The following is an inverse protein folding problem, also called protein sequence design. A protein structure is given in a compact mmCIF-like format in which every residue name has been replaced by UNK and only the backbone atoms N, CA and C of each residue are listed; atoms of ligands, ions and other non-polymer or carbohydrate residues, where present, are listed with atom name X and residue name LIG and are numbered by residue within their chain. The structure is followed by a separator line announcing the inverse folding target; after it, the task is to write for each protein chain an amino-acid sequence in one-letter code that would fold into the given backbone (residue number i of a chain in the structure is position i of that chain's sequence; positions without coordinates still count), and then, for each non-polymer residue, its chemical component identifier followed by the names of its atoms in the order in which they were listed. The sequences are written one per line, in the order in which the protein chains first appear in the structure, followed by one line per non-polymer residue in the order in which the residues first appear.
data_IF_117384247116
#
_entry.id   IF_117384247116
#
_cell.length_a   1.000
_cell.length_b   1.000
_cell.length_c   1.000
_cell.angle_alpha   90.00
_cell.angle_beta   90.00
_cell.angle_gamma   90.00
#
_symmetry.space_group_name_H-M   'P 1'
#
loop_
_entity.id
_entity.type
_entity.pdbx_description
1 polymer ?
#
# COMPACT_ATOMS: atom_id res chain seq x y z
N UNK A 1 46.46 5.71 29.97
CA UNK A 1 45.55 6.71 29.13
C UNK A 1 45.90 7.96 29.58
N UNK A 2 45.50 8.84 28.26
CA UNK A 2 45.66 10.15 29.12
C UNK A 2 44.42 10.96 29.40
N UNK A 3 44.83 11.95 30.38
CA UNK A 3 43.53 12.51 31.32
C UNK A 3 42.55 13.12 30.12
N UNK A 4 43.26 13.46 28.77
CA UNK A 4 42.48 14.74 27.69
C UNK A 4 41.62 13.17 27.35
N UNK A 5 41.69 12.54 27.05
CA UNK A 5 40.95 11.06 26.12
C UNK A 5 39.97 10.77 27.25
N UNK A 6 40.08 10.78 28.39
CA UNK A 6 38.80 10.67 28.91
C UNK A 6 37.96 12.10 28.67
N UNK A 7 38.44 12.46 29.33
CA UNK A 7 37.62 13.94 29.34
C UNK A 7 36.99 14.09 27.38
N UNK A 8 37.49 13.28 26.73
CA UNK A 8 36.81 13.92 25.34
C UNK A 8 35.86 12.98 25.26
N UNK A 9 35.69 11.68 25.26
CA UNK A 9 34.89 10.66 25.87
C UNK A 9 33.63 11.18 26.59
N UNK A 10 33.83 11.62 27.60
CA UNK A 10 32.46 12.30 28.76
C UNK A 10 31.92 12.99 27.83
N UNK A 11 32.65 14.15 27.00
CA UNK A 11 32.40 15.47 26.72
C UNK A 11 31.47 15.13 25.66
N UNK A 12 31.89 13.98 24.49
CA UNK A 12 31.30 13.28 23.40
C UNK A 12 29.90 12.66 24.10
N UNK A 13 30.12 12.12 25.22
CA UNK A 13 28.83 11.57 25.30
C UNK A 13 27.30 12.54 25.96
N UNK A 14 28.24 13.49 26.80
CA UNK A 14 27.49 14.45 27.22
C UNK A 14 26.80 15.22 25.87
N UNK A 15 27.68 15.59 25.23
CA UNK A 15 26.75 15.61 23.88
C UNK A 15 25.64 15.06 23.26
N UNK A 16 25.83 14.07 22.90
CA UNK A 16 24.93 13.29 23.14
C UNK A 16 23.74 12.98 23.55
N UNK A 17 24.06 12.86 25.01
CA UNK A 17 22.49 13.37 25.48
C UNK A 17 22.23 14.48 25.46
N UNK A 18 22.69 15.88 25.08
CA UNK A 18 22.37 16.85 24.80
C UNK A 18 21.08 17.15 23.18
N UNK A 19 22.00 16.26 22.50
CA UNK A 19 20.98 15.71 21.21
C UNK A 19 19.64 15.20 21.68
N UNK A 20 19.63 13.88 21.89
CA UNK A 20 18.66 13.35 22.36
C UNK A 20 17.51 14.08 23.10
N UNK A 21 18.10 14.97 24.07
CA UNK A 21 16.92 15.50 25.00
C UNK A 21 16.52 16.65 24.08
N UNK A 22 17.19 17.25 22.76
CA UNK A 22 16.44 17.97 22.16
C UNK A 22 15.51 17.60 20.79
N UNK A 23 15.34 15.80 21.09
CA UNK A 23 14.62 15.21 20.14
C UNK A 23 15.45 14.79 18.77
N UNK A 24 16.86 15.46 18.69
CA UNK A 24 17.60 15.27 17.63
C UNK A 24 18.73 13.85 17.38
N UNK A 25 17.69 13.05 17.95
CA UNK A 25 18.00 11.48 18.13
C UNK A 25 19.15 11.08 17.25
N UNK A 26 18.46 11.61 15.63
CA UNK A 26 19.62 10.54 14.69
C UNK A 26 21.27 11.22 14.52
N UNK A 27 21.18 12.23 14.96
CA UNK A 27 22.67 13.14 15.01
C UNK A 27 23.43 12.25 16.70
N UNK A 28 22.57 12.26 17.51
CA UNK A 28 22.95 11.46 19.00
C UNK A 28 23.51 10.17 18.35
N UNK A 29 22.48 9.58 17.76
CA UNK A 29 22.64 7.85 17.34
C UNK A 29 24.26 7.88 16.51
N UNK A 30 24.09 8.63 15.81
CA UNK A 30 25.24 8.49 14.86
C UNK A 30 26.80 9.33 15.53
N UNK A 31 27.16 9.86 16.46
CA UNK A 31 27.40 10.03 17.18
C UNK A 31 28.10 8.99 18.25
N UNK A 32 27.17 8.74 18.66
CA UNK A 32 27.35 7.54 19.73
C UNK A 32 27.82 6.13 19.25
N UNK A 33 27.55 5.95 17.65
CA UNK A 33 27.87 4.80 17.09
C UNK A 33 29.46 5.30 16.73
N UNK A 34 29.78 6.12 16.61
CA UNK A 34 31.13 6.05 16.22
C UNK A 34 31.83 6.40 17.44
N UNK A 35 31.67 6.50 18.29
CA UNK A 35 32.25 6.34 19.85
C UNK A 35 32.29 4.93 20.39
N UNK A 36 31.35 4.11 20.22
CA UNK A 36 31.26 3.11 20.15
C UNK A 36 32.00 2.21 19.46
N UNK A 37 32.51 2.29 18.01
CA UNK A 37 33.71 1.46 17.35
C UNK A 37 35.04 2.09 17.81
N UNK A 38 35.20 3.41 18.26
CA UNK A 38 36.47 3.91 19.12
C UNK A 38 36.09 2.67 20.72
N UNK A 39 35.40 3.10 21.38
CA UNK A 39 35.86 2.40 22.53
C UNK A 39 34.53 1.84 22.81
N UNK A 40 34.29 0.08 21.78
CA UNK A 40 33.52 -0.79 21.91
C UNK A 40 33.17 -1.94 23.21
N UNK A 41 34.55 -1.68 24.14
CA UNK A 41 34.31 -2.06 25.42
C UNK A 41 33.75 -0.98 26.57
N UNK A 42 33.29 -0.17 26.28
CA UNK A 42 32.51 0.93 27.53
C UNK A 42 31.18 0.71 27.28
N UNK A 43 30.88 0.82 28.69
CA UNK A 43 28.79 0.31 28.58
C UNK A 43 28.37 1.71 28.91
N UNK A 44 28.76 2.58 29.31
CA UNK A 44 27.94 4.06 28.88
C UNK A 44 26.84 4.53 27.88
N UNK A 45 28.12 3.79 26.64
CA UNK A 45 28.23 4.13 24.95
C UNK A 45 26.41 3.57 24.55
N UNK A 46 26.07 2.48 25.27
CA UNK A 46 25.20 1.27 24.98
C UNK A 46 24.22 1.36 25.94
N UNK A 47 24.38 2.36 27.32
CA UNK A 47 23.49 2.77 27.83
C UNK A 47 22.69 3.82 27.30
N UNK A 48 23.41 4.65 26.93
CA UNK A 48 22.62 5.75 26.18
C UNK A 48 22.25 5.75 24.80
N UNK A 49 22.52 4.84 23.99
CA UNK A 49 21.90 4.10 23.00
C UNK A 49 20.80 3.93 23.43
N UNK A 50 20.98 2.93 24.04
CA UNK A 50 19.32 2.50 24.79
C UNK A 50 17.86 3.15 25.34
N UNK A 51 18.59 4.57 26.19
CA UNK A 51 17.66 5.25 26.49
C UNK A 51 17.37 6.13 24.89
N UNK A 52 17.89 6.42 24.61
CA UNK A 52 17.52 7.33 23.18
C UNK A 52 16.59 6.40 22.26
N UNK A 53 17.09 4.92 21.97
CA UNK A 53 15.89 3.74 21.45
C UNK A 53 14.74 3.96 21.92
N UNK A 54 14.96 3.73 23.47
CA UNK A 54 13.56 3.64 24.60
C UNK A 54 12.65 4.80 24.66
N UNK A 55 13.35 5.85 24.07
CA UNK A 55 12.74 6.98 24.12
C UNK A 55 11.84 7.64 22.48
N UNK A 56 12.43 6.89 21.71
CA UNK A 56 11.44 6.64 20.72
C UNK A 56 10.39 5.61 20.06
N UNK A 57 10.39 4.75 21.81
CA UNK A 57 9.48 3.97 21.39
C UNK A 57 10.07 2.61 20.89
N UNK A 58 11.49 2.71 20.52
CA UNK A 58 11.72 1.50 19.48
C UNK A 58 12.62 0.30 21.07
N UNK A 59 11.27 0.03 21.71
CA UNK A 59 11.98 -0.92 22.69
C UNK A 59 12.80 -2.14 22.58
N UNK A 60 12.72 -2.99 21.44
CA UNK A 60 13.62 -3.92 21.14
C UNK A 60 15.18 -3.33 20.84
N UNK A 61 15.15 -2.37 19.93
CA UNK A 61 16.05 -2.46 19.97
C UNK A 61 17.31 -1.55 21.51
N UNK A 62 16.00 -1.27 21.54
CA UNK A 62 16.60 -0.57 23.16
C UNK A 62 16.88 -1.87 24.39
N UNK A 63 16.17 -2.41 24.47
CA UNK A 63 16.27 -3.66 25.11
C UNK A 63 18.18 -4.89 24.54
N UNK A 64 18.12 -4.78 23.20
CA UNK A 64 19.30 -5.41 22.91
C UNK A 64 20.54 -4.64 23.22
N UNK A 65 20.77 -3.18 23.00
CA UNK A 65 21.78 -2.22 23.45
C UNK A 65 21.78 -2.18 25.27
N UNK A 66 21.26 -2.63 25.90
CA UNK A 66 21.33 -2.83 27.70
C UNK A 66 21.73 -3.95 27.81
N UNK A 67 21.58 -5.34 26.66
CA UNK A 67 21.49 -6.62 27.11
C UNK A 67 22.83 -6.37 27.01
N UNK A 68 23.62 -5.65 25.81
CA UNK A 68 25.38 -5.73 25.71
C UNK A 68 25.75 -4.91 26.35
N UNK A 69 25.59 -3.69 26.98
CA UNK A 69 26.00 -2.76 28.58
C UNK A 69 26.25 -3.98 29.56
N UNK A 70 25.22 -5.09 29.98
CA UNK A 70 25.12 -6.20 30.75
C UNK A 70 26.02 -6.90 30.33
N UNK A 71 26.30 -7.69 29.43
CA UNK A 71 27.41 -8.21 28.83
C UNK A 71 28.54 -7.76 29.28
N UNK A 72 29.09 -6.49 28.88
CA UNK A 72 30.32 -5.48 29.68
C UNK A 72 29.98 -5.60 31.11
N UNK A 73 29.27 -4.97 31.90
CA UNK A 73 29.20 -4.83 33.21
C UNK A 73 27.97 -5.62 33.74
N UNK A 74 28.06 -6.71 34.32
CA UNK A 74 26.79 -7.81 34.51
C UNK A 74 26.09 -7.88 35.88
N UNK A 75 27.20 -6.71 36.86
CA UNK A 75 27.23 -6.63 37.80
C UNK A 75 26.50 -4.81 38.35
N UNK A 76 26.57 -4.18 37.26
CA UNK A 76 25.62 -2.68 37.42
C UNK A 76 23.81 -2.58 37.46
N UNK A 77 24.03 -2.34 38.90
CA UNK A 77 22.53 -2.86 39.14
C UNK A 77 21.41 -1.27 38.04
N UNK A 78 21.69 -0.47 37.53
CA UNK A 78 21.32 0.23 36.74
C UNK A 78 21.29 -0.17 35.73
N UNK A 79 21.84 -0.88 34.52
CA UNK A 79 21.65 -1.55 33.69
C UNK A 79 20.70 -3.09 33.60
N UNK A 80 20.89 -2.89 34.68
CA UNK A 80 19.80 -4.51 35.04
C UNK A 80 18.33 -3.89 35.03
N UNK A 81 18.09 -2.82 35.88
CA UNK A 81 16.79 -2.30 36.62
C UNK A 81 16.41 -1.69 35.32
N UNK A 82 17.25 -1.24 34.24
CA UNK A 82 17.29 -0.86 32.91
C UNK A 82 16.51 -2.13 31.92
N UNK A 83 17.20 -3.02 31.69
CA UNK A 83 16.50 -3.89 30.96
C UNK A 83 15.58 -4.53 31.50
N UNK A 84 15.13 -4.98 32.83
CA UNK A 84 14.31 -5.35 33.05
C UNK A 84 12.55 -4.42 33.21
N UNK A 85 12.75 -3.37 33.10
CA UNK A 85 12.00 -2.31 32.75
C UNK A 85 11.45 -2.33 31.45
N UNK A 86 12.41 -2.29 30.04
CA UNK A 86 11.67 -2.53 28.81
C UNK A 86 11.82 -3.84 28.60
N UNK A 87 11.93 -4.95 29.23
CA UNK A 87 11.72 -5.94 29.19
C UNK A 87 10.00 -6.01 29.53
N UNK A 88 9.76 -5.95 30.21
CA UNK A 88 8.04 -5.68 31.12
C UNK A 88 7.30 -4.78 30.47
N UNK A 89 7.93 -3.32 29.87
CA UNK A 89 7.08 -2.82 28.69
C UNK A 89 6.97 -3.43 27.49
N UNK A 90 7.80 -4.08 26.93
CA UNK A 90 7.34 -4.76 25.83
C UNK A 90 6.56 -6.05 26.03
N UNK A 91 6.45 -6.71 27.09
CA UNK A 91 5.67 -7.92 26.92
C UNK A 91 4.38 -7.14 27.95
N UNK A 92 3.80 -6.06 28.10
CA UNK A 92 2.47 -5.73 28.16
C UNK A 92 2.22 -4.44 26.76
N UNK A 93 1.30 -5.63 25.84
CA UNK A 93 1.14 -5.20 24.83
C UNK A 93 -0.35 -4.34 24.90
N UNK A 94 0.16 -3.36 25.90
CA UNK A 94 -0.84 -2.24 26.20
C UNK A 94 -1.36 -1.07 25.18
N UNK A 95 -1.83 -1.41 24.03
CA UNK A 95 -2.54 -0.99 23.03
C UNK A 95 -1.75 0.12 22.09
N UNK A 96 -0.78 -0.07 21.27
CA UNK A 96 -0.24 0.25 20.49
C UNK A 96 -0.82 -0.08 19.19
N UNK A 97 -1.91 0.24 18.64
CA UNK A 97 -1.97 0.46 17.09
C UNK A 97 -1.52 1.72 16.77
N UNK A 98 -0.14 1.45 16.89
CA UNK A 98 0.83 2.61 16.08
C UNK A 98 1.49 1.34 14.89
N UNK A 99 0.64 1.77 13.75
CA UNK A 99 0.64 2.18 12.29
C UNK A 99 1.67 1.17 11.63
N UNK A 100 2.42 -0.03 12.07
CA UNK A 100 3.33 -0.42 11.15
C UNK A 100 3.37 -1.81 11.17
N UNK A 101 2.38 -2.70 11.77
CA UNK A 101 2.23 -3.72 11.50
C UNK A 101 2.02 -4.87 10.24
N UNK A 102 1.97 -5.54 9.87
CA UNK A 102 1.78 -6.58 8.28
C UNK A 102 0.35 -6.29 8.56
N UNK A 103 -0.80 -6.35 9.56
CA UNK A 103 -2.00 -6.35 9.73
C UNK A 103 -2.82 -5.31 9.59
N UNK A 104 -2.05 -4.04 9.50
CA UNK A 104 -2.86 -3.08 8.75
C UNK A 104 -2.70 -2.53 7.94
N UNK A 105 -1.86 -3.60 6.83
CA UNK A 105 -1.59 -3.38 5.49
C UNK A 105 -2.92 -4.76 4.72
N UNK A 106 -2.89 -5.87 5.34
CA UNK A 106 -3.98 -6.56 5.45
C UNK A 106 -5.36 -6.22 5.68
N UNK A 107 -5.42 -4.97 6.65
CA UNK A 107 -6.94 -4.71 6.66
C UNK A 107 -7.25 -3.58 5.87
N UNK A 108 -5.95 -2.75 5.34
CA UNK A 108 -6.04 -1.75 4.19
C UNK A 108 -6.28 -2.45 2.35
N UNK A 109 -5.48 -3.81 2.22
CA UNK A 109 -5.75 -4.17 1.14
C UNK A 109 -7.29 -4.91 1.07
N UNK A 110 -7.82 -5.49 1.98
CA UNK A 110 -9.00 -5.96 2.39
C UNK A 110 -10.28 -4.87 2.12
N UNK A 111 -9.88 -3.93 2.50
CA UNK A 111 -10.87 -2.95 2.75
C UNK A 111 -10.78 -2.04 0.89
N UNK A 112 -9.57 -2.20 0.38
CA UNK A 112 -9.66 -1.77 -1.01
C UNK A 112 -10.12 -2.86 -1.77
N UNK A 113 -10.39 -4.27 -1.71
CA UNK A 113 -10.62 -5.24 -2.09
C UNK A 113 -12.52 -5.29 -2.25
N UNK A 114 -12.68 -4.77 -1.30
CA UNK A 114 -14.24 -4.74 -1.09
C UNK A 114 -14.77 -3.79 -1.70
N UNK A 115 -14.24 -2.48 -1.82
CA UNK A 115 -14.67 -1.21 -2.44
C UNK A 115 -14.56 -1.78 -4.44
N UNK A 116 -13.51 -2.37 -4.72
CA UNK A 116 -13.17 -2.63 -5.56
C UNK A 116 -14.71 -3.62 -6.03
N UNK A 117 -14.82 -4.96 -5.75
CA UNK A 117 -15.82 -5.55 -5.56
C UNK A 117 -17.38 -4.87 -5.92
N UNK A 118 -17.35 -4.12 -4.78
CA UNK A 118 -18.50 -3.11 -5.00
C UNK A 118 -18.71 -2.57 -6.37
N UNK A 119 -17.55 -1.54 -7.00
CA UNK A 119 -17.11 -0.91 -7.81
C UNK A 119 -17.82 -1.88 -9.29
N UNK A 120 -17.07 -2.60 -9.08
CA UNK A 120 -17.01 -3.67 -10.01
C UNK A 120 -18.46 -4.37 -10.38
N UNK A 121 -19.00 -4.61 -9.44
CA UNK A 121 -20.61 -5.19 -9.20
C UNK A 121 -21.79 -4.03 -10.38
N UNK A 122 -21.41 -2.62 -9.48
CA UNK A 122 -22.12 -1.83 -9.98
C UNK A 122 -22.46 -1.56 -11.48
N UNK A 123 -20.59 -2.21 -11.78
CA UNK A 123 -20.69 -1.83 -13.55
C UNK A 123 -21.39 -2.66 -14.36
N UNK A 124 -21.75 -4.05 -13.36
CA UNK A 124 -21.64 -4.89 -14.29
C UNK A 124 -23.76 -5.17 -14.50
N UNK A 125 -23.88 -4.16 -13.22
CA UNK A 125 -25.68 -3.68 -13.15
C UNK A 125 -25.77 -3.03 -14.86
N UNK A 126 -24.67 -1.81 -14.31
CA UNK A 126 -24.84 -0.84 -15.70
C UNK A 126 -25.27 -1.21 -17.00
N UNK A 127 -23.94 -2.38 -17.34
CA UNK A 127 -24.15 -2.65 -18.24
C UNK A 127 -24.98 -3.92 -18.75
N UNK A 128 -25.54 -4.45 -18.14
CA UNK A 128 -26.84 -5.41 -18.00
C UNK A 128 -28.55 -4.51 -18.50
N UNK A 129 -28.15 -3.50 -17.96
CA UNK A 129 -29.21 -2.27 -17.98
C UNK A 129 -29.15 -1.95 -19.46
N UNK A 130 -28.10 -1.30 -20.00
CA UNK A 130 -28.02 -0.99 -21.02
C UNK A 130 -27.96 -2.10 -22.47
N UNK A 131 -28.19 -3.38 -22.02
CA UNK A 131 -28.05 -4.43 -22.66
C UNK A 131 -29.56 -5.11 -22.88
N UNK A 132 -30.43 -4.71 -21.81
CA UNK A 132 -31.99 -4.89 -22.21
C UNK A 132 -32.59 -3.78 -22.64
N UNK A 133 -32.06 -2.70 -22.60
CA UNK A 133 -32.15 -1.60 -23.29
C UNK A 133 -31.80 -1.42 -24.89
N UNK A 134 -31.17 -2.21 -25.07
CA UNK A 134 -31.24 -2.73 -26.52
C UNK A 134 -31.89 -3.35 -27.37
N UNK A 135 -32.25 -4.55 -26.57
CA UNK A 135 -32.99 -5.48 -27.12
C UNK A 135 -34.69 -5.31 -28.01
N UNK A 136 -35.23 -4.10 -27.61
CA UNK A 136 -36.24 -3.37 -28.11
C UNK A 136 -36.62 -2.78 -30.07
N UNK A 137 -35.01 -1.97 -30.10
CA UNK A 137 -34.79 -1.43 -31.62
C UNK A 137 -33.69 -2.74 -32.11
N UNK A 138 -33.46 -3.86 -31.51
CA UNK A 138 -32.47 -4.77 -32.44
C UNK A 138 -33.72 -5.77 -32.90
N UNK A 139 -34.61 -6.13 -31.98
CA UNK A 139 -35.79 -7.18 -33.27
C UNK A 139 -36.27 -6.11 -33.59
N UNK A 140 -36.76 -4.97 -33.55
CA UNK A 140 -37.92 -4.26 -34.23
C UNK A 140 -36.93 -3.73 -35.91
N UNK A 141 -35.84 -3.74 -36.08
CA UNK A 141 -35.47 -3.38 -37.19
C UNK A 141 -34.79 -4.48 -37.43
N UNK A 142 -34.60 -6.21 -37.01
CA UNK A 142 -34.69 -7.17 -37.73
C UNK A 142 -35.50 -7.93 -38.15
N UNK A 143 -36.82 -7.62 -37.87
CA UNK A 143 -37.97 -7.82 -38.29
C UNK A 143 -38.71 -7.15 -39.09
N UNK A 144 -38.12 -6.06 -39.13
CA UNK A 144 -38.41 -4.62 -40.28
C UNK A 144 -38.02 -5.29 -41.26
N UNK A 145 -36.83 -5.69 -41.37
CA UNK A 145 -35.31 -6.62 -42.44
C UNK A 145 -36.24 -7.39 -42.87
N UNK A 146 -36.81 -8.55 -42.08
CA UNK A 146 -37.19 -9.90 -42.47
C UNK A 146 -38.65 -9.71 -43.55
N UNK A 147 -39.40 -8.90 -42.85
CA UNK A 147 -40.67 -7.95 -43.45
C UNK A 147 -40.94 -7.12 -44.85
N UNK A 148 -39.65 -7.05 -44.66
CA UNK A 148 -39.18 -5.97 -45.97
C UNK A 148 -39.31 -6.91 -47.55
N UNK A 149 -40.36 -6.19 -48.26
CA UNK A 149 -40.56 -7.21 -49.37
C UNK A 149 -39.53 -6.99 -50.67
N UNK A 150 -39.30 -8.37 -50.55
CA UNK A 150 -38.48 -8.26 -51.70
C UNK A 150 -38.05 -7.90 -52.96
N UNK A 151 -38.07 -6.60 -53.12
CA UNK A 151 -38.08 -5.68 -54.05
C UNK A 151 -36.83 -6.51 -54.90
N UNK A 152 -36.52 -7.65 -55.83
CA UNK A 152 -35.95 -8.15 -56.12
C UNK A 152 -36.45 -7.95 -57.91
N UNK A 153 -36.11 -6.49 -58.32
CA UNK A 153 -36.01 -6.57 -60.03
C UNK A 153 -36.86 -7.14 -61.15
N UNK A 154 -37.98 -6.74 -61.21
CA UNK A 154 -39.29 -7.19 -62.13
C UNK A 154 -38.48 -6.32 -63.51
N UNK A 155 -37.47 -6.04 -64.12
CA UNK A 155 -37.08 -5.23 -65.00
C UNK A 155 -36.28 -5.50 -65.78
N UNK A 156 -37.12 -6.62 -67.08
CA UNK A 156 -36.65 -7.42 -68.19
C UNK A 156 -37.55 -7.31 -69.18
N UNK A 157 -38.24 -5.99 -70.09
CA UNK A 157 -38.11 -5.33 -71.52
C UNK A 157 -39.27 -6.43 -72.17
N UNK A 158 -39.86 -5.74 -72.11
CA UNK A 158 -41.48 -6.20 -73.48
C UNK A 158 -40.31 -5.72 -75.16
N UNK A 159 -40.98 -6.89 -75.83
CA UNK A 159 -41.06 -6.68 -77.14
C UNK A 159 -41.92 -7.12 -78.12
N UNK A 160 -42.35 -6.02 -78.89
CA UNK A 160 -43.32 -5.80 -79.67
C UNK A 160 -43.56 -6.14 -80.79
N UNK A 161 -44.49 -6.84 -81.48
CA UNK A 161 -45.19 -6.37 -82.39
C UNK A 161 -47.20 -5.67 -82.57
N UNK A 162 -47.28 -5.17 -83.22
CA UNK A 162 -48.53 -4.87 -83.92
C UNK A 162 -48.80 -5.36 -84.64
N UNK A 163 -50.33 -6.40 -84.09
CA UNK A 163 -51.16 -6.55 -85.13
C UNK A 163 -52.61 -5.78 -85.43
N UNK A 164 -52.13 -5.90 -86.74
CA UNK A 164 -53.63 -4.96 -87.23
C UNK A 164 -55.00 -5.60 -87.61
N UNK A 165 -55.63 -4.98 -87.29
CA UNK A 165 -57.32 -5.20 -87.10
C UNK A 165 -57.67 -6.22 -88.38
N UNK A 166 -58.61 -7.06 -88.41
CA UNK A 166 -59.48 -7.77 -89.53
C UNK A 166 -60.79 -6.78 -89.52
N UNK A 167 -60.52 -6.01 -91.03
CA UNK A 167 -61.68 -5.67 -91.59
C UNK A 167 -62.74 -6.53 -92.31
N UNK A 168 -63.67 -6.42 -92.11
CA UNK A 168 -65.04 -7.10 -93.03
C UNK A 168 -64.30 -6.65 -94.05
N UNK A 169 -65.11 -7.22 -94.82
CA UNK A 169 -65.40 -7.00 -96.57
C UNK A 169 -66.10 -8.07 -96.99
N UNK A 170 -67.03 -7.84 -97.67
CA UNK A 170 -68.34 -9.33 -98.59
C UNK A 170 -67.46 -9.24 -99.51
N UNK A 171 -68.50 -10.53 -100.22
CA UNK A 171 -69.02 -11.19 -101.28
C UNK A 171 -68.04 -12.47 -102.06
#
# INVERSE_FOLDING_TARGET
MSPDALVKRQLILAQATVLARRGRYEKAEHILLNLARQHPSWPPIFDLLARIYAQQDRLADAQQYWKHALSLDAMNPQYLAAYERVVALRQRPEQSYRLSSPMFKAAIIALLSILLLWFFMVQIQSAVERGLESLPHTIESAVATALAPDVSDGTAINRVPHSSEPRLDMR
#
